data_IF_180461706309
#
_entry.id   IF_180461706309
#
_cell.length_a   1.000
_cell.length_b   1.000
_cell.length_c   1.000
_cell.angle_alpha   90.00
_cell.angle_beta   90.00
_cell.angle_gamma   90.00
#
_symmetry.space_group_name_H-M   'P 1'
#
loop_
_entity.id
_entity.type
_entity.pdbx_description
1 polymer ?
#
# COMPACT_ATOMS: atom_id res chain seq x y z
N UNK A 1 52.63 -4.16 28.96
CA UNK A 1 51.26 -4.31 29.27
C UNK A 1 50.15 -3.34 29.90
N UNK A 2 50.71 -2.24 30.29
CA UNK A 2 49.84 -1.15 30.68
C UNK A 2 49.21 -0.62 29.09
N UNK A 3 49.37 -0.48 28.09
CA UNK A 3 49.09 0.21 26.82
C UNK A 3 48.12 -0.94 26.35
N UNK A 4 47.84 -2.28 26.29
CA UNK A 4 47.43 -3.40 26.13
C UNK A 4 45.66 -3.33 26.82
N UNK A 5 46.02 -3.02 27.95
CA UNK A 5 44.99 -3.08 28.63
C UNK A 5 44.00 -1.96 28.67
N UNK A 6 44.42 -1.05 28.43
CA UNK A 6 43.89 0.23 27.94
C UNK A 6 42.88 0.54 26.62
N UNK A 7 44.07 -0.74 25.31
CA UNK A 7 43.00 -0.83 24.35
C UNK A 7 42.22 -1.64 24.56
N UNK A 8 42.23 -2.83 25.53
CA UNK A 8 40.77 -3.68 25.58
C UNK A 8 40.42 -2.94 26.52
N UNK A 9 40.28 -1.93 27.28
CA UNK A 9 39.36 -1.47 28.08
C UNK A 9 38.26 -1.08 26.90
N UNK A 10 39.07 0.38 26.05
CA UNK A 10 38.92 0.93 24.93
C UNK A 10 37.27 0.37 24.19
N UNK A 11 38.03 -1.06 23.65
CA UNK A 11 37.38 -1.73 22.81
C UNK A 11 35.75 -2.17 23.30
N UNK A 12 36.26 -2.56 24.99
CA UNK A 12 35.21 -3.02 25.80
C UNK A 12 34.07 -1.89 25.85
N UNK A 13 35.03 -0.60 26.13
CA UNK A 13 33.71 0.47 26.44
C UNK A 13 32.93 1.06 25.11
N UNK A 14 33.90 0.37 23.86
CA UNK A 14 32.82 0.93 22.79
C UNK A 14 31.83 -0.19 22.26
N UNK A 15 32.22 -1.42 22.85
CA UNK A 15 31.06 -2.74 22.81
C UNK A 15 30.19 -2.46 23.59
N UNK A 16 30.47 -1.87 24.73
CA UNK A 16 29.11 -1.90 25.56
C UNK A 16 28.39 -0.49 25.37
N UNK A 17 28.84 0.36 24.64
CA UNK A 17 28.25 1.61 23.75
C UNK A 17 27.39 1.49 22.84
N UNK A 18 27.96 0.45 22.23
CA UNK A 18 27.08 -0.58 20.72
C UNK A 18 25.95 -0.87 21.29
N UNK A 19 25.68 -1.71 22.31
CA UNK A 19 24.80 -2.79 22.91
C UNK A 19 23.32 -1.88 23.43
N UNK A 20 23.38 -0.31 23.29
CA UNK A 20 22.39 0.74 24.00
C UNK A 20 21.38 1.57 22.39
N UNK A 21 22.04 0.86 21.18
CA UNK A 21 22.03 1.28 20.04
C UNK A 21 20.00 1.12 19.46
N UNK A 22 19.41 0.37 20.25
CA UNK A 22 18.39 0.09 19.44
C UNK A 22 16.97 -0.07 20.54
N UNK A 23 16.91 0.34 21.64
CA UNK A 23 15.92 0.32 22.79
C UNK A 23 14.29 0.89 22.31
N UNK A 24 13.74 0.94 21.80
CA UNK A 24 12.34 1.08 21.55
C UNK A 24 12.14 1.21 19.50
N UNK A 25 13.66 0.41 18.98
CA UNK A 25 13.26 0.41 17.37
C UNK A 25 11.88 0.17 17.01
N UNK A 26 11.27 0.45 15.77
CA UNK A 26 9.94 -0.28 15.57
C UNK A 26 8.62 0.11 16.54
N UNK A 27 8.67 0.86 17.71
CA UNK A 27 7.86 0.70 19.05
C UNK A 27 7.83 2.68 19.39
N UNK A 28 8.96 3.14 19.14
CA UNK A 28 9.09 4.63 19.52
C UNK A 28 9.91 5.35 18.40
N UNK A 29 10.16 6.39 18.14
CA UNK A 29 10.53 7.54 17.41
C UNK A 29 12.54 7.44 17.63
N UNK A 30 13.30 6.56 16.60
CA UNK A 30 14.34 6.64 16.67
C UNK A 30 15.13 7.32 15.94
N UNK A 31 14.67 7.85 14.74
CA UNK A 31 15.22 8.84 13.49
C UNK A 31 14.36 10.34 13.35
N UNK A 32 15.07 11.71 13.36
CA UNK A 32 14.71 12.79 13.89
C UNK A 32 14.08 12.90 12.04
N UNK A 33 14.52 12.71 11.66
CA UNK A 33 14.77 12.87 9.91
C UNK A 33 14.07 11.96 8.97
N UNK A 34 13.17 11.96 8.29
CA UNK A 34 12.37 11.45 6.85
C UNK A 34 12.92 11.54 5.43
N UNK A 35 13.03 10.81 4.87
CA UNK A 35 12.76 11.27 3.40
C UNK A 35 12.33 10.55 2.80
N UNK A 36 11.68 11.68 1.93
CA UNK A 36 9.87 11.04 0.96
C UNK A 36 10.31 11.12 -0.55
N UNK A 37 10.13 10.05 -1.02
CA UNK A 37 10.18 10.13 -2.51
C UNK A 37 8.76 9.98 -2.57
N UNK A 38 8.36 10.99 -3.50
CA UNK A 38 7.00 11.57 -4.22
C UNK A 38 6.97 10.72 -5.51
N UNK A 39 5.56 9.99 -6.04
CA UNK A 39 4.72 9.89 -6.89
C UNK A 39 5.84 8.65 -7.71
N UNK A 40 6.42 7.91 -6.42
CA UNK A 40 6.72 6.58 -7.32
C UNK A 40 5.24 5.61 -8.42
N UNK A 41 5.52 5.65 -9.74
CA UNK A 41 5.06 5.07 -10.07
C UNK A 41 4.82 3.22 -10.31
N UNK A 42 3.76 2.79 -9.26
CA UNK A 42 3.92 1.06 -9.16
C UNK A 42 3.22 0.31 -9.69
N UNK A 43 2.37 0.75 -10.46
CA UNK A 43 1.81 0.03 -11.28
C UNK A 43 0.98 0.75 -12.84
N UNK A 44 0.07 0.33 -13.90
CA UNK A 44 -0.63 1.48 -14.54
C UNK A 44 -1.80 0.00 -14.77
N UNK A 45 -2.84 0.36 -14.80
CA UNK A 45 -4.51 -0.41 -14.42
C UNK A 45 -4.80 0.37 -15.03
N UNK A 46 -6.22 -0.36 -16.01
CA UNK A 46 -6.88 -0.18 -16.32
C UNK A 46 -8.16 0.83 -15.15
N UNK A 47 -8.26 2.32 -15.27
CA UNK A 47 -9.71 2.67 -14.65
C UNK A 47 -10.88 2.67 -15.58
N UNK A 48 -12.07 2.63 -14.64
CA UNK A 48 -13.59 2.87 -15.20
C UNK A 48 -14.05 4.13 -14.67
N UNK A 49 -13.70 5.18 -13.85
CA UNK A 49 -13.87 6.16 -13.35
C UNK A 49 -14.49 7.47 -14.73
N UNK A 50 -13.71 7.08 -15.92
CA UNK A 50 -13.76 7.96 -17.13
C UNK A 50 -14.87 7.19 -18.25
N UNK A 51 -15.23 5.45 -17.33
CA UNK A 51 -16.01 5.28 -19.06
C UNK A 51 -17.14 6.06 -19.20
N UNK A 52 -18.29 6.96 -18.27
CA UNK A 52 -18.90 7.78 -19.01
C UNK A 52 -18.63 8.63 -19.80
N UNK A 53 -16.79 9.35 -19.68
CA UNK A 53 -17.19 10.28 -20.35
C UNK A 53 -16.17 9.92 -21.87
N UNK A 54 -15.52 8.87 -21.54
CA UNK A 54 -14.78 8.21 -22.76
C UNK A 54 -15.32 7.19 -23.13
N UNK A 55 -16.55 6.54 -23.19
CA UNK A 55 -17.21 4.98 -23.02
C UNK A 55 -15.96 3.69 -23.24
N UNK A 56 -14.58 4.16 -22.66
CA UNK A 56 -14.24 2.92 -22.59
C UNK A 56 -13.27 2.75 -20.86
N UNK A 57 -12.77 2.02 -20.49
CA UNK A 57 -11.61 1.75 -19.54
C UNK A 57 -10.29 2.20 -20.18
N UNK A 58 -9.82 3.16 -19.43
CA UNK A 58 -8.01 4.05 -20.01
C UNK A 58 -7.23 3.40 -19.06
N UNK A 59 -6.01 3.61 -19.25
CA UNK A 59 -4.96 3.30 -18.60
C UNK A 59 -4.96 4.09 -17.17
N UNK A 60 -4.05 3.90 -16.08
CA UNK A 60 -4.24 4.95 -14.93
C UNK A 60 -3.36 4.89 -14.73
N UNK A 61 -1.90 5.01 -14.40
CA UNK A 61 -0.37 4.76 -13.59
C UNK A 61 -1.47 4.93 -11.76
N UNK A 62 -0.87 4.06 -11.63
CA UNK A 62 -0.71 4.08 -9.81
C UNK A 62 0.35 4.61 -9.36
N UNK A 63 0.41 5.79 -8.05
CA UNK A 63 1.72 5.66 -7.49
C UNK A 63 1.47 5.64 -5.93
N UNK A 64 2.93 6.02 -5.49
CA UNK A 64 2.94 5.97 -4.37
C UNK A 64 3.98 7.02 -3.89
N UNK A 65 3.75 7.89 -1.86
CA UNK A 65 4.91 8.29 -1.56
C UNK A 65 5.73 7.67 -0.72
N UNK A 66 6.51 7.37 -0.97
CA UNK A 66 7.94 6.38 0.24
C UNK A 66 8.37 6.96 1.04
N UNK A 67 8.46 6.78 1.83
CA UNK A 67 8.94 7.57 3.41
C UNK A 67 9.96 6.26 4.26
N UNK A 68 11.27 7.14 4.11
CA UNK A 68 12.24 6.38 4.83
C UNK A 68 13.07 7.08 5.93
N UNK A 69 13.18 6.94 6.83
CA UNK A 69 14.50 7.24 7.97
C UNK A 69 15.50 7.28 6.85
N UNK A 70 16.38 8.69 7.16
CA UNK A 70 17.66 9.74 7.08
C UNK A 70 18.45 8.82 8.57
N UNK A 71 19.61 8.32 7.67
CA UNK A 71 20.75 7.81 8.45
C UNK A 71 20.46 6.50 8.86
N UNK A 72 19.76 5.80 8.61
CA UNK A 72 19.75 4.58 9.00
C UNK A 72 20.39 3.19 8.48
N UNK A 73 21.48 2.90 8.73
CA UNK A 73 22.19 2.08 8.27
C UNK A 73 21.65 0.37 7.91
N UNK A 74 20.52 0.08 8.84
CA UNK A 74 19.64 -1.10 7.83
C UNK A 74 19.42 -0.94 6.07
N UNK A 75 19.88 -1.99 5.99
CA UNK A 75 19.39 -2.24 4.18
C UNK A 75 17.86 -3.10 3.83
N UNK A 76 17.41 -3.38 4.93
CA UNK A 76 16.28 -4.29 5.41
C UNK A 76 15.43 -3.78 6.42
N UNK A 77 14.14 -3.22 5.73
CA UNK A 77 13.25 -2.64 7.06
C UNK A 77 11.97 -3.66 6.86
N UNK A 78 11.24 -3.39 7.86
CA UNK A 78 9.80 -4.13 7.85
C UNK A 78 9.05 -2.79 7.05
N UNK A 79 8.34 -3.32 5.64
CA UNK A 79 7.35 -2.35 4.59
C UNK A 79 5.94 -2.28 5.51
N UNK A 80 5.27 -1.34 5.40
CA UNK A 80 4.22 -0.58 5.83
C UNK A 80 3.74 -0.15 4.44
N UNK A 81 2.53 -0.64 3.46
CA UNK A 81 1.95 -0.14 2.32
C UNK A 81 0.26 0.44 3.25
N UNK A 82 0.58 1.58 2.79
CA UNK A 82 -0.39 2.42 3.47
C UNK A 82 -2.39 3.00 2.79
N UNK A 83 -3.04 2.67 2.50
CA UNK A 83 -4.47 2.97 1.82
C UNK A 83 -5.53 4.22 2.37
N UNK A 84 -5.37 4.90 2.03
CA UNK A 84 -6.41 6.25 1.90
C UNK A 84 -7.70 5.97 1.95
N UNK A 85 -8.68 6.71 2.58
CA UNK A 85 -9.83 6.48 2.31
C UNK A 85 -10.42 6.98 1.32
N UNK A 86 -11.90 6.88 0.83
CA UNK A 86 -12.49 8.44 -0.29
C UNK A 86 -13.56 7.28 -0.60
N UNK A 87 -14.12 6.32 -0.84
CA UNK A 87 -15.12 5.49 -1.05
C UNK A 87 -15.02 4.94 -2.42
N UNK A 88 -13.84 4.75 -2.64
CA UNK A 88 -13.26 4.54 -3.92
C UNK A 88 -13.90 5.72 -5.05
N UNK A 89 -13.88 6.84 -4.77
CA UNK A 89 -14.25 8.19 -5.59
C UNK A 89 -13.28 9.46 -5.12
N UNK A 90 -12.68 10.25 -6.11
CA UNK A 90 -11.77 11.43 -5.86
C UNK A 90 -12.36 12.56 -5.20
N UNK A 91 -11.69 13.32 -4.69
CA UNK A 91 -12.25 14.12 -3.86
C UNK A 91 -12.93 15.03 -4.85
N UNK A 92 -13.78 16.36 -4.67
CA UNK A 92 -15.17 16.06 -4.04
C UNK A 92 -16.08 15.13 -4.27
N UNK A 93 -16.16 14.49 -5.19
CA UNK A 93 -17.11 13.53 -5.37
C UNK A 93 -17.46 12.22 -4.60
N UNK A 94 -16.58 12.26 -3.71
CA UNK A 94 -16.60 10.91 -2.70
C UNK A 94 -17.32 11.62 -1.47
N UNK A 95 -17.72 12.61 -1.20
CA UNK A 95 -18.43 13.69 -0.35
C UNK A 95 -17.95 13.61 1.19
N UNK A 96 -16.46 13.22 1.09
CA UNK A 96 -15.65 13.65 2.09
C UNK A 96 -14.52 14.83 2.03
N UNK A 97 -13.73 14.80 3.42
CA UNK A 97 -13.14 16.10 3.84
C UNK A 97 -11.55 15.46 2.97
N UNK A 98 -11.35 14.33 2.83
CA UNK A 98 -10.02 13.41 2.41
C UNK A 98 -10.59 12.30 0.80
N UNK A 99 -9.78 11.20 1.09
CA UNK A 99 -9.34 10.50 0.10
C UNK A 99 -8.30 10.00 -0.68
N UNK A 100 -6.85 10.83 -0.45
CA UNK A 100 -5.88 10.91 -1.00
C UNK A 100 -4.49 10.52 -0.17
N UNK A 101 -4.01 10.08 -1.26
CA UNK A 101 -2.44 9.69 -0.42
C UNK A 101 -1.33 10.46 0.89
N UNK A 102 -1.78 11.77 0.31
CA UNK A 102 -1.94 13.29 1.04
C UNK A 102 -2.46 13.75 2.08
N UNK A 103 -3.69 12.99 2.42
CA UNK A 103 -4.22 13.44 3.84
C UNK A 103 -3.51 13.51 4.41
N UNK A 104 -3.69 14.50 5.37
CA UNK A 104 -2.77 14.85 7.00
C UNK A 104 -2.60 13.43 7.78
N UNK A 105 -3.68 12.53 7.70
CA UNK A 105 -3.32 11.61 8.65
C UNK A 105 -2.59 10.53 7.85
N UNK A 106 -3.12 10.43 6.75
CA UNK A 106 -1.84 9.31 6.22
C UNK A 106 -0.41 9.53 5.95
N UNK A 107 0.12 11.32 5.69
CA UNK A 107 1.39 11.58 5.97
C UNK A 107 2.05 11.52 7.64
N UNK A 108 1.07 11.40 8.48
CA UNK A 108 1.36 11.77 9.46
C UNK A 108 1.99 10.22 9.90
N UNK A 109 1.18 9.41 9.47
CA UNK A 109 1.01 7.28 9.57
C UNK A 109 2.59 7.12 9.42
N UNK A 110 2.90 7.85 7.58
CA UNK A 110 3.99 7.20 7.07
C UNK A 110 5.06 8.12 7.53
N UNK A 111 5.01 9.23 7.93
CA UNK A 111 6.30 9.84 8.72
C UNK A 111 6.58 9.02 9.68
N UNK A 112 5.54 8.80 11.10
CA UNK A 112 5.98 8.17 12.26
C UNK A 112 6.46 7.03 12.19
N UNK A 113 5.85 5.95 11.32
CA UNK A 113 6.31 5.07 11.11
C UNK A 113 7.71 4.86 9.95
N UNK A 114 8.27 5.76 9.43
CA UNK A 114 9.78 6.00 9.12
C UNK A 114 10.66 6.22 10.29
N UNK A 115 10.23 7.44 11.33
CA UNK A 115 10.78 7.89 12.07
C UNK A 115 11.40 6.29 13.17
N UNK A 116 10.25 5.39 13.28
CA UNK A 116 10.70 4.26 13.80
C UNK A 116 11.48 3.51 13.48
N UNK A 117 11.91 3.16 11.90
CA UNK A 117 12.95 2.60 11.34
C UNK A 117 12.01 1.67 10.57
N UNK A 118 10.85 2.13 10.29
CA UNK A 118 10.15 1.47 8.87
C UNK A 118 10.35 1.88 7.48
N UNK A 119 9.94 1.59 6.42
CA UNK A 119 9.85 1.79 5.52
C UNK A 119 8.19 1.95 4.95
N UNK A 120 7.33 2.88 5.02
CA UNK A 120 6.69 3.39 4.76
C UNK A 120 5.90 3.70 3.53
N UNK A 121 4.96 3.72 2.62
CA UNK A 121 4.20 4.29 1.48
C UNK A 121 2.96 4.43 1.37
N UNK A 122 2.62 5.77 1.06
CA UNK A 122 1.16 5.91 0.94
C UNK A 122 0.71 5.89 -0.40
N UNK A 123 -0.44 5.21 -0.76
CA UNK A 123 -0.86 4.19 -2.07
C UNK A 123 -1.60 4.93 -2.61
N UNK A 124 -1.88 5.37 -3.89
CA UNK A 124 -3.00 5.32 -4.49
C UNK A 124 -3.58 4.00 -4.76
N UNK A 125 -5.03 3.79 -5.30
CA UNK A 125 -5.44 2.73 -5.99
C UNK A 125 -6.59 3.37 -6.70
N UNK A 126 -7.34 2.55 -7.53
CA UNK A 126 -8.14 2.73 -8.78
C UNK A 126 -9.35 2.92 -8.27
N UNK A 127 -10.27 4.12 -8.24
CA UNK A 127 -10.89 4.66 -8.30
C UNK A 127 -12.44 4.46 -9.12
N UNK A 128 -13.75 4.77 -8.75
CA UNK A 128 -14.66 4.41 -9.76
C UNK A 128 -15.39 3.88 -9.78
N UNK A 129 -17.18 3.97 -9.22
CA UNK A 129 -18.57 3.42 -9.39
C UNK A 129 -19.43 4.22 -9.34
N UNK A 130 -20.52 3.73 -9.62
CA UNK A 130 -21.86 4.81 -9.77
C UNK A 130 -22.77 5.09 -8.85
N UNK A 131 -22.40 5.90 -7.86
CA UNK A 131 -23.29 6.05 -6.51
C UNK A 131 -24.71 6.60 -7.18
N UNK A 132 -24.80 6.76 -8.25
CA UNK A 132 -26.52 7.41 -8.98
C UNK A 132 -26.63 6.04 -9.78
N UNK A 133 -26.77 5.18 -9.44
CA UNK A 133 -26.86 3.76 -10.16
C UNK A 133 -28.79 3.52 -9.38
N UNK A 134 -29.66 3.10 -10.47
CA UNK A 134 -31.26 4.06 -10.32
C UNK A 134 -32.21 3.04 -9.02
N UNK A 135 -31.03 1.70 -8.85
CA UNK A 135 -31.19 0.43 -8.10
C UNK A 135 -30.29 0.34 -6.83
N UNK A 136 -30.69 0.11 -5.47
CA UNK A 136 -29.94 -0.40 -4.73
C UNK A 136 -28.74 -1.53 -4.57
N UNK A 137 -29.39 -2.74 -5.43
CA UNK A 137 -28.32 -3.62 -6.51
C UNK A 137 -27.48 -3.47 -7.04
N UNK A 138 -27.51 -2.37 -7.88
CA UNK A 138 -26.55 -1.91 -8.91
C UNK A 138 -25.55 -0.92 -8.04
N UNK A 139 -25.74 -0.38 -7.40
CA UNK A 139 -24.70 0.56 -6.59
C UNK A 139 -24.06 -0.23 -5.71
N UNK A 140 -24.63 -1.42 -5.07
CA UNK A 140 -24.04 -2.29 -4.09
C UNK A 140 -23.35 -3.01 -5.11
N UNK A 141 -23.23 -3.71 -6.33
CA UNK A 141 -22.61 -4.29 -7.04
C UNK A 141 -21.26 -3.46 -7.73
N UNK A 142 -21.57 -1.88 -8.16
CA UNK A 142 -20.27 -0.92 -8.63
C UNK A 142 -19.11 -0.83 -7.59
N UNK A 143 -19.65 -0.60 -6.39
CA UNK A 143 -18.70 -0.23 -5.09
C UNK A 143 -18.05 -1.63 -4.32
N UNK A 144 -18.57 -2.92 -5.03
CA UNK A 144 -17.87 -4.19 -4.41
C UNK A 144 -16.47 -4.08 -5.31
N UNK A 145 -16.94 -4.22 -6.36
CA UNK A 145 -16.35 -4.12 -7.86
C UNK A 145 -14.86 -3.39 -7.87
N UNK A 146 -15.60 -2.25 -6.98
CA UNK A 146 -14.52 -1.15 -6.82
C UNK A 146 -13.27 -1.78 -5.89
N UNK A 147 -14.01 -2.18 -4.65
CA UNK A 147 -13.22 -3.18 -3.41
C UNK A 147 -12.16 -3.77 -4.25
N UNK A 148 -12.78 -4.24 -5.39
CA UNK A 148 -12.31 -5.50 -5.51
C UNK A 148 -10.88 -5.22 -6.59
N UNK A 149 -10.68 -4.02 -7.41
CA UNK A 149 -10.06 -3.34 -8.13
C UNK A 149 -8.90 -2.66 -7.09
N UNK A 150 -9.19 -2.07 -6.05
CA UNK A 150 -8.45 -2.31 -5.13
C UNK A 150 -7.27 -3.11 -4.12
N UNK A 151 -7.99 -4.15 -4.07
CA UNK A 151 -7.58 -5.55 -3.57
C UNK A 151 -6.01 -5.83 -4.53
N UNK A 152 -6.83 -5.91 -5.92
CA UNK A 152 -5.64 -5.98 -6.99
C UNK A 152 -4.70 -4.90 -6.99
N UNK A 153 -4.61 -3.84 -6.23
CA UNK A 153 -4.08 -2.54 -6.81
C UNK A 153 -2.89 -2.68 -5.41
N UNK A 154 -3.42 -3.24 -4.44
CA UNK A 154 -2.74 -3.07 -3.11
C UNK A 154 -1.75 -4.56 -3.42
N UNK A 155 -2.14 -5.59 -4.10
CA UNK A 155 -1.21 -6.64 -4.64
C UNK A 155 -0.21 -6.21 -5.68
N UNK A 156 -0.65 -5.49 -6.52
CA UNK A 156 0.53 -4.63 -7.67
C UNK A 156 1.29 -3.86 -7.00
N UNK A 157 1.24 -3.11 -5.69
CA UNK A 157 2.21 -2.47 -4.86
C UNK A 157 2.99 -3.48 -4.39
N UNK A 158 2.46 -4.87 -3.55
CA UNK A 158 3.46 -5.78 -2.87
C UNK A 158 4.78 -6.30 -3.92
N UNK A 159 3.81 -6.66 -5.19
CA UNK A 159 4.71 -6.86 -6.47
C UNK A 159 6.23 -6.12 -6.68
N UNK A 160 5.28 -4.69 -6.56
CA UNK A 160 6.33 -3.60 -7.33
C UNK A 160 7.62 -3.74 -6.27
N UNK A 161 7.38 -3.97 -5.10
CA UNK A 161 8.74 -3.69 -4.20
C UNK A 161 9.07 -5.10 -3.82
N UNK A 162 8.67 -6.21 -4.07
CA UNK A 162 9.34 -7.68 -4.46
C UNK A 162 10.04 -7.60 -5.57
N UNK A 163 9.65 -6.91 -6.88
CA UNK A 163 10.43 -6.77 -8.13
C UNK A 163 11.24 -6.23 -7.72
N UNK A 164 11.49 -4.45 -7.40
CA UNK A 164 12.34 -3.95 -6.81
C UNK A 164 13.81 -4.42 -5.73
N UNK A 165 12.98 -5.26 -5.32
CA UNK A 165 14.01 -6.11 -4.54
C UNK A 165 14.85 -7.15 -5.20
N UNK A 166 14.26 -7.65 -6.22
CA UNK A 166 15.21 -8.48 -6.87
C UNK A 166 15.90 -7.85 -7.76
N UNK A 167 15.54 -6.92 -8.56
CA UNK A 167 15.70 -6.90 -9.85
C UNK A 167 17.00 -4.88 -10.11
N UNK A 168 16.27 -4.17 -8.51
CA UNK A 168 16.68 -2.71 -9.10
C UNK A 168 17.86 -2.57 -7.60
N UNK A 169 18.07 -4.21 -6.98
CA UNK A 169 18.93 -3.84 -6.24
C UNK A 169 18.50 -2.82 -4.92
N UNK A 170 17.08 -3.37 -4.48
CA UNK A 170 16.66 -2.50 -2.95
C UNK A 170 16.67 -1.45 -2.95
N UNK A 171 16.14 -0.60 -4.05
CA UNK A 171 16.35 1.01 -3.84
C UNK A 171 15.80 1.28 -2.40
N UNK A 172 14.82 0.92 -1.76
CA UNK A 172 14.01 1.60 -0.77
C UNK A 172 14.02 0.52 1.11
N UNK A 173 15.15 0.24 0.37
CA UNK A 173 15.64 -0.66 1.74
C UNK A 173 14.38 -1.72 2.52
N UNK A 174 13.51 -2.57 1.56
CA UNK A 174 12.41 -2.80 2.15
C UNK A 174 12.62 -4.60 2.31
N UNK A 175 12.52 -5.12 3.35
CA UNK A 175 12.26 -6.30 3.76
C UNK A 175 11.10 -6.82 2.96
N UNK A 176 11.79 -7.66 2.04
CA UNK A 176 9.71 -8.79 1.15
C UNK A 176 9.08 -9.70 2.25
N UNK A 177 10.18 -10.06 3.05
CA UNK A 177 9.14 -11.13 4.00
C UNK A 177 8.42 -10.03 4.49
N UNK A 178 8.42 -9.01 5.10
CA UNK A 178 7.80 -8.07 6.46
C UNK A 178 7.26 -7.38 5.90
N UNK A 179 6.32 -7.53 5.06
CA UNK A 179 5.24 -6.31 4.35
C UNK A 179 3.55 -6.41 5.28
N UNK A 180 3.38 -5.46 5.77
CA UNK A 180 2.33 -4.50 6.29
C UNK A 180 1.14 -4.00 5.97
N UNK A 181 0.10 -4.14 5.70
CA UNK A 181 -1.03 -3.83 5.14
C UNK A 181 -1.57 -2.88 6.45
N UNK A 182 -1.67 -1.56 5.74
CA UNK A 182 -2.50 -0.50 6.69
C UNK A 182 -3.69 0.16 6.21
N UNK A 183 -4.61 0.56 6.91
CA UNK A 183 -5.92 0.98 5.82
C UNK A 183 -6.66 1.89 6.52
N UNK A 184 -7.05 3.04 6.34
CA UNK A 184 -7.97 4.31 6.59
C UNK A 184 -9.04 4.19 5.94
N UNK A 185 -10.62 3.80 6.53
CA UNK A 185 -11.79 4.17 6.02
C UNK A 185 -11.62 2.45 4.79
N UNK A 186 -12.03 3.42 3.27
CA UNK A 186 -11.92 2.34 2.32
C UNK A 186 -10.99 1.89 2.27
N UNK A 187 -9.32 2.36 2.83
CA UNK A 187 -8.26 1.52 2.61
C UNK A 187 -8.38 0.28 3.50
N UNK A 188 -9.22 0.39 4.77
CA UNK A 188 -9.41 -0.94 5.56
C UNK A 188 -10.34 -2.01 4.88
N UNK A 189 -11.08 -1.83 3.64
CA UNK A 189 -11.71 -2.67 2.49
C UNK A 189 -10.94 -3.60 2.06
N UNK A 190 -9.76 -2.86 1.43
CA UNK A 190 -8.58 -3.05 0.90
C UNK A 190 -7.26 -4.24 0.97
N UNK A 191 -7.35 -3.42 2.62
CA UNK A 191 -6.20 -4.21 2.72
C UNK A 191 -7.12 -5.65 3.81
N UNK A 192 -7.90 -5.58 4.38
CA UNK A 192 -8.40 -7.02 4.90
C UNK A 192 -8.84 -7.83 3.78
N UNK A 193 -9.40 -7.34 2.56
CA UNK A 193 -9.52 -7.92 1.22
C UNK A 193 -8.38 -8.94 0.60
N UNK A 194 -7.38 -7.62 0.32
CA UNK A 194 -5.89 -8.40 0.15
C UNK A 194 -5.68 -9.82 1.02
N UNK A 195 -5.41 -9.52 2.34
CA UNK A 195 -4.97 -10.55 3.08
C UNK A 195 -5.77 -11.93 3.12
N UNK A 196 -7.20 -11.70 3.24
CA UNK A 196 -7.90 -13.04 3.72
C UNK A 196 -8.16 -13.68 2.12
N UNK A 197 -8.31 -12.76 0.59
CA UNK A 197 -8.97 -13.29 -0.07
C UNK A 197 -7.55 -14.10 -1.22
N UNK A 198 -7.47 -15.23 -0.25
CA UNK A 198 -6.35 -16.14 -0.84
C UNK A 198 -6.55 -17.04 -2.04
N UNK A 199 -7.94 -17.53 -2.47
CA UNK A 199 -8.12 -18.55 -3.07
C UNK A 199 -8.61 -17.97 -4.53
N UNK A 200 -8.40 -17.39 -5.65
CA UNK A 200 -8.92 -17.12 -6.75
C UNK A 200 -10.28 -17.80 -7.06
N UNK A 201 -10.64 -18.91 -6.66
CA UNK A 201 -11.37 -19.59 -7.51
C UNK A 201 -12.84 -19.29 -6.30
N UNK A 202 -12.81 -18.59 -5.47
CA UNK A 202 -13.94 -18.17 -4.21
C UNK A 202 -14.45 -17.20 -4.85
N UNK A 203 -13.37 -16.22 -5.99
CA UNK A 203 -14.28 -14.79 -6.12
C UNK A 203 -15.23 -15.17 -7.45
N UNK A 204 -14.68 -16.48 -8.46
CA UNK A 204 -15.52 -16.92 -9.36
C UNK A 204 -16.82 -17.95 -9.23
N UNK A 205 -16.66 -18.29 -8.00
CA UNK A 205 -17.63 -19.65 -7.80
C UNK A 205 -18.59 -18.57 -6.49
N UNK A 206 -18.32 -17.45 -6.28
CA UNK A 206 -19.23 -17.06 -5.40
C UNK A 206 -20.68 -17.17 -5.43
N UNK A 207 -21.71 -17.70 -4.63
CA UNK A 207 -23.11 -17.70 -4.72
C UNK A 207 -23.92 -16.74 -4.28
N UNK A 208 -22.87 -15.71 -3.69
CA UNK A 208 -23.81 -14.25 -3.13
C UNK A 208 -23.72 -13.35 -4.62
N UNK A 209 -25.27 -13.30 -5.63
CA UNK A 209 -25.72 -13.13 -6.77
C UNK A 209 -25.14 -13.05 -7.65
N UNK A 210 -25.33 -13.72 -8.81
CA UNK A 210 -24.29 -14.33 -10.06
C UNK A 210 -23.95 -13.20 -10.69
N UNK A 211 -22.66 -13.02 -10.53
CA UNK A 211 -21.83 -11.87 -11.22
C UNK A 211 -21.33 -11.12 -10.62
N UNK A 212 -21.37 -10.80 -9.27
CA UNK A 212 -20.63 -10.29 -7.85
C UNK A 212 -18.86 -9.46 -8.82
N UNK A 213 -18.43 -10.14 -9.41
CA UNK A 213 -17.34 -9.91 -9.62
C UNK A 213 -16.89 -10.29 -11.37
N UNK A 214 -17.59 -10.70 -11.73
CA UNK A 214 -17.79 -10.80 -13.23
C UNK A 214 -18.29 -9.61 -13.96
N UNK A 215 -17.61 -9.35 -15.55
CA UNK A 215 -18.84 -9.05 -16.12
C UNK A 215 -19.53 -9.60 -16.79
N UNK A 216 -20.56 -9.28 -16.78
CA UNK A 216 -21.40 -10.08 -18.08
C UNK A 216 -21.23 -9.14 -19.36
N UNK A 217 -20.71 -9.37 -20.57
CA UNK A 217 -20.51 -8.43 -21.88
C UNK A 217 -21.19 -9.29 -23.14
N UNK A 218 -22.53 -9.22 -23.12
CA UNK A 218 -23.41 -9.86 -24.71
C UNK A 218 -23.02 -11.08 -23.97
N UNK A 219 -23.49 -11.64 -22.75
CA UNK A 219 -23.50 -13.25 -22.56
C UNK A 219 -22.19 -14.38 -22.01
N UNK A 220 -20.82 -13.45 -22.38
CA UNK A 220 -19.81 -13.83 -21.93
C UNK A 220 -19.44 -13.20 -20.81
N UNK A 221 -19.03 -14.25 -19.64
CA UNK A 221 -19.07 -14.00 -18.21
C UNK A 221 -17.54 -13.57 -18.08
N UNK A 222 -16.99 -13.10 -17.49
CA UNK A 222 -15.38 -12.60 -17.61
C UNK A 222 -15.55 -12.00 -16.55
N UNK A 223 -14.43 -13.19 -16.01
CA UNK A 223 -13.77 -12.00 -14.35
C UNK A 223 -13.67 -10.36 -14.38
N UNK A 224 -13.43 -9.57 -13.37
CA UNK A 224 -12.94 -8.19 -13.62
C UNK A 224 -10.76 -8.44 -13.68
N UNK A 225 -10.86 -8.49 -15.30
CA UNK A 225 -9.85 -9.67 -15.21
C UNK A 225 -8.48 -8.70 -14.73
N UNK A 226 -7.79 -10.16 -14.13
CA UNK A 226 -6.19 -9.77 -13.12
C UNK A 226 -5.46 -9.81 -14.70
N UNK A 227 -4.50 -8.85 -15.10
CA UNK A 227 -3.72 -8.47 -15.65
C UNK A 227 -2.76 -9.32 -15.37
N UNK A 228 -2.56 -10.52 -14.94
CA UNK A 228 -1.04 -11.46 -14.61
C UNK A 228 -0.03 -10.61 -15.63
#
# INVERSE_FOLDING_TARGET
MKKWNTLIASLIIGCVIQLNAQEGRFLTNVFDEVKVTRNVVYGVNATVILLPQVGQAVPQPLTMDVYEPVGDERTERPLVLIFHTGNFLPVPQNLQIGGTKNDSSIVEYATRLAKMGYTAASCTYRQGWNPAAQSQPERALGLIQAAYRGIQDARTAIRFFKRDYAESGNRFGVDTSRVVLWGEGTGGYITLGASALSNYLEILTTTNSPGKFLLDTNGMVFPIRQWW
#
